data_IF_746094548954
#
_entry.id   IF_746094548954
#
_cell.length_a   1.000
_cell.length_b   1.000
_cell.length_c   1.000
_cell.angle_alpha   90.00
_cell.angle_beta   90.00
_cell.angle_gamma   90.00
#
_symmetry.space_group_name_H-M   'P 1'
#
loop_
_entity.id
_entity.type
_entity.pdbx_description
1 polymer ?
#
# COMPACT_ATOMS: atom_id res chain seq x y z
N UNK A 1 -11.02 3.46 -8.49
CA UNK A 1 -10.38 2.47 -7.53
C UNK A 1 -8.96 2.34 -7.22
N UNK A 2 -8.17 2.15 -6.28
CA UNK A 2 -6.71 2.51 -6.16
C UNK A 2 -5.64 1.02 -6.98
N UNK A 3 -6.52 0.55 -6.89
CA UNK A 3 -5.73 -0.96 -7.63
C UNK A 3 -5.59 -0.36 -9.38
N UNK A 4 -6.44 0.29 -10.07
CA UNK A 4 -6.95 1.14 -11.17
C UNK A 4 -5.90 2.41 -11.58
N UNK A 5 -6.15 3.01 -10.64
CA UNK A 5 -4.89 4.26 -10.59
C UNK A 5 -3.27 3.93 -10.51
N UNK A 6 -3.08 2.81 -9.70
CA UNK A 6 -1.60 2.19 -9.41
C UNK A 6 -1.56 1.23 -9.55
N UNK A 7 -1.41 0.65 -11.13
CA UNK A 7 -1.08 -0.70 -11.23
C UNK A 7 0.02 -1.11 -11.15
N UNK A 8 0.53 -0.98 -10.20
CA UNK A 8 2.30 -1.34 -9.44
C UNK A 8 2.14 -1.59 -8.20
N UNK A 9 3.36 -1.91 -7.47
CA UNK A 9 3.17 -1.59 -5.87
C UNK A 9 4.29 -0.91 -5.61
N UNK A 10 3.45 0.10 -4.94
CA UNK A 10 4.18 1.41 -4.21
C UNK A 10 5.43 0.51 -3.28
N UNK A 11 5.65 -0.30 -2.66
CA UNK A 11 7.09 -0.40 -2.20
C UNK A 11 7.85 -1.08 -2.98
N UNK A 12 7.87 -2.11 -3.90
CA UNK A 12 8.74 -2.72 -4.93
C UNK A 12 8.71 -2.55 -6.41
N UNK A 13 7.50 -1.32 -6.34
CA UNK A 13 7.67 -1.14 -8.34
C UNK A 13 7.10 -2.21 -9.15
N UNK A 14 7.15 -3.07 -8.72
CA UNK A 14 6.83 -4.24 -9.76
C UNK A 14 5.18 -3.69 -10.04
N UNK A 15 5.04 -4.16 -11.60
CA UNK A 15 3.62 -4.28 -12.13
C UNK A 15 2.80 -5.28 -11.23
N UNK A 16 1.29 -5.21 -11.29
CA UNK A 16 0.61 -6.19 -11.47
C UNK A 16 0.20 -7.31 -12.29
N UNK A 17 0.14 -8.53 -12.08
CA UNK A 17 0.02 -9.36 -13.13
C UNK A 17 -0.09 -10.70 -12.47
N UNK A 18 -1.18 -12.13 -12.66
CA UNK A 18 -1.63 -13.40 -12.63
C UNK A 18 -0.69 -13.70 -11.31
N UNK A 19 0.71 -13.79 -11.30
CA UNK A 19 1.63 -14.31 -10.78
C UNK A 19 2.16 -12.68 -9.71
N UNK A 20 1.86 -12.10 -9.40
CA UNK A 20 2.11 -10.74 -8.89
C UNK A 20 0.56 -10.20 -8.52
N UNK A 21 -0.18 -10.56 -7.75
CA UNK A 21 -1.37 -9.92 -7.69
C UNK A 21 -1.48 -8.63 -6.43
N UNK A 22 -1.90 -7.90 -6.92
CA UNK A 22 -1.94 -6.48 -6.73
C UNK A 22 -3.06 -6.46 -5.39
N UNK A 23 -3.18 -5.63 -4.56
CA UNK A 23 -3.83 -5.60 -3.06
C UNK A 23 -3.92 -4.23 -3.04
N UNK A 24 -5.62 -3.63 -2.17
CA UNK A 24 -5.40 -2.34 -1.42
C UNK A 24 -5.22 -2.30 -0.14
N UNK A 25 -3.91 -1.59 0.35
CA UNK A 25 -3.53 -1.89 1.54
C UNK A 25 -3.75 -0.08 2.19
N UNK A 26 -3.78 -0.18 3.67
CA UNK A 26 -3.70 0.57 3.97
C UNK A 26 -2.76 1.87 4.44
N UNK A 27 -1.99 2.72 3.93
CA UNK A 27 -0.88 3.43 4.46
C UNK A 27 -0.70 3.21 6.00
N UNK A 28 -1.40 3.94 6.71
CA UNK A 28 -2.04 3.67 8.16
C UNK A 28 -2.79 3.06 8.20
N UNK A 29 -2.24 1.69 9.12
CA UNK A 29 -3.13 0.86 10.41
C UNK A 29 -4.19 1.68 10.61
N UNK A 30 -5.63 0.85 10.96
CA UNK A 30 -6.71 1.22 11.25
C UNK A 30 -6.58 1.48 13.20
N UNK A 31 -5.89 0.38 13.50
CA UNK A 31 -5.34 0.49 15.05
C UNK A 31 -4.46 1.75 15.27
N UNK A 32 -3.79 2.31 14.26
CA UNK A 32 -3.31 3.54 14.53
C UNK A 32 -3.94 4.77 14.39
N UNK A 33 -5.44 4.89 13.61
CA UNK A 33 -6.51 5.60 13.12
C UNK A 33 -6.20 5.59 11.91
N UNK A 34 -6.12 5.06 11.01
CA UNK A 34 -6.10 5.10 9.65
C UNK A 34 -7.42 4.92 9.23
N UNK A 35 -7.67 6.15 8.88
CA UNK A 35 -9.26 6.21 7.72
C UNK A 35 -9.15 5.66 6.66
N UNK A 36 -10.73 4.97 6.72
CA UNK A 36 -10.92 4.06 5.27
C UNK A 36 -11.48 5.24 4.21
N UNK A 37 -10.20 6.23 3.59
CA UNK A 37 -10.37 7.18 2.75
C UNK A 37 -9.09 6.75 1.45
N UNK A 38 -9.58 7.54 0.68
CA UNK A 38 -8.98 7.10 -1.20
C UNK A 38 -7.37 7.24 -0.49
N UNK A 39 -7.33 8.43 0.14
CA UNK A 39 -5.61 9.00 0.20
C UNK A 39 -4.97 8.14 1.37
N UNK A 40 -5.77 7.26 2.15
CA UNK A 40 -4.66 6.42 3.02
C UNK A 40 -4.98 4.66 2.45
N UNK A 41 -4.90 4.91 1.02
CA UNK A 41 -4.76 3.31 0.37
C UNK A 41 -3.63 3.14 -0.50
N UNK A 42 -3.05 2.65 -0.66
CA UNK A 42 -1.58 2.28 -1.91
C UNK A 42 -2.06 0.56 -2.14
N UNK A 43 -1.26 0.44 -3.43
CA UNK A 43 -1.43 -0.71 -3.84
C UNK A 43 -0.09 -1.15 -3.81
N UNK A 44 -0.11 -2.77 -2.61
CA UNK A 44 0.76 -3.62 -2.72
C UNK A 44 1.20 -4.67 -3.54
N UNK A 45 1.94 -5.50 -3.85
CA UNK A 45 1.90 -6.74 -4.22
C UNK A 45 1.67 -7.54 -2.82
N UNK A 46 0.89 -8.86 -3.05
CA UNK A 46 0.70 -9.98 -1.72
C UNK A 46 2.71 -10.28 -1.19
N UNK A 47 3.19 -10.33 -1.57
CA UNK A 47 4.55 -10.67 -0.58
C UNK A 47 4.91 -9.46 0.01
N UNK A 48 4.63 -7.84 -0.75
CA UNK A 48 5.17 -6.60 -0.35
C UNK A 48 4.16 -6.53 1.21
N UNK A 49 3.24 -6.35 0.85
CA UNK A 49 1.77 -6.42 1.74
C UNK A 49 1.97 -7.83 2.74
N UNK A 50 2.40 -9.10 3.12
CA UNK A 50 2.72 -9.83 4.08
C UNK A 50 4.00 -8.99 4.44
N UNK A 51 4.84 -9.15 3.86
CA UNK A 51 5.79 -8.25 4.32
C UNK A 51 5.92 -7.11 5.49
N UNK A 52 4.84 -5.89 5.46
CA UNK A 52 4.44 -4.72 5.51
C UNK A 52 3.68 -5.03 7.19
N UNK A 53 2.50 -6.65 6.96
CA UNK A 53 1.75 -6.50 8.35
C UNK A 53 3.09 -7.27 9.07
N UNK A 54 3.84 -8.39 8.89
CA UNK A 54 4.99 -8.57 9.64
C UNK A 54 5.73 -8.05 9.91
N UNK A 55 6.06 -6.66 9.78
CA UNK A 55 7.02 -5.64 10.20
C UNK A 55 5.98 -4.81 11.16
N UNK A 56 5.01 -5.23 11.41
CA UNK A 56 4.38 -4.86 12.42
C UNK A 56 4.20 -3.41 13.16
N UNK A 57 2.85 -2.66 12.29
CA UNK A 57 2.95 -1.24 12.77
C UNK A 57 3.69 -0.10 12.59
N UNK A 58 5.09 0.00 12.57
CA UNK A 58 6.31 0.67 13.06
C UNK A 58 6.92 1.48 12.02
N UNK A 59 6.36 1.38 10.69
CA UNK A 59 7.30 1.10 9.69
C UNK A 59 6.68 2.12 8.39
N UNK A 60 6.18 3.82 8.67
CA UNK A 60 6.50 4.95 7.91
C UNK A 60 7.47 5.09 7.33
N UNK A 61 7.51 4.65 6.33
CA UNK A 61 9.02 4.87 5.61
C UNK A 61 8.55 5.52 4.05
N UNK A 62 7.78 6.52 4.08
CA UNK A 62 7.61 7.32 2.94
C UNK A 62 6.00 7.81 2.20
N UNK A 63 5.53 8.32 3.14
CA UNK A 63 4.74 9.60 2.66
C UNK A 63 5.58 10.99 2.39
N UNK A 64 6.29 11.09 1.47
CA UNK A 64 6.65 12.06 0.40
C UNK A 64 5.04 12.64 0.13
N UNK A 65 4.80 14.10 0.57
CA UNK A 65 3.71 14.14 0.25
C UNK A 65 4.13 15.41 -1.21
N UNK A 66 2.99 14.39 -2.24
CA UNK A 66 2.78 15.10 -2.80
C UNK A 66 1.50 15.37 -3.25
N UNK A 67 0.96 16.39 -2.81
CA UNK A 67 -0.08 17.45 -3.28
C UNK A 67 0.73 18.77 -3.47
N UNK A 68 0.17 19.63 -4.20
CA UNK A 68 -0.54 19.36 -5.55
C UNK A 68 0.99 19.72 -6.91
#
# INVERSE_FOLDING_TARGET
MVLREQPWCSICRTPGDTSNPLQADHIVPHNRGGKNVRANYQTLCRRCNAAKRDRGDEGDRGIESLEP
#
